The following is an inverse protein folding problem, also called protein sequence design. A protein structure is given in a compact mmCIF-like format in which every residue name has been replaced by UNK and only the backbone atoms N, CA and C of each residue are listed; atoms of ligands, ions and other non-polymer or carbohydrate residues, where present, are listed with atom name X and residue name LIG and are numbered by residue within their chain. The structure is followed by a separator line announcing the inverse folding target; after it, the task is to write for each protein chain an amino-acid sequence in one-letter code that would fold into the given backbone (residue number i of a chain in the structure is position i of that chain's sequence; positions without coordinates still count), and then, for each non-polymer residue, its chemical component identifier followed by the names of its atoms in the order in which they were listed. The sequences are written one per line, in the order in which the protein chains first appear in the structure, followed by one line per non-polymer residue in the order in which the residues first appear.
data_IF_211103657264
#
_entry.id   IF_211103657264
#
_cell.length_a   1.000
_cell.length_b   1.000
_cell.length_c   1.000
_cell.angle_alpha   90.00
_cell.angle_beta   90.00
_cell.angle_gamma   90.00
#
_symmetry.space_group_name_H-M   'P 1'
#
loop_
_entity.id
_entity.type
_entity.pdbx_description
1 polymer ?
#
# COMPACT_ATOMS: atom_id res chain seq x y z
N UNK A 1 -19.41 -32.28 -3.69
CA UNK A 1 -20.08 -31.47 -2.54
C UNK A 1 -18.71 -30.23 -2.39
N UNK A 2 -19.32 -29.45 -2.46
CA UNK A 2 -18.93 -28.21 -2.60
C UNK A 2 -18.94 -27.04 -1.64
N UNK A 3 -19.02 -27.06 -0.21
CA UNK A 3 -19.89 -27.18 1.03
C UNK A 3 -19.41 -25.47 1.87
N UNK A 4 -18.15 -26.15 1.95
CA UNK A 4 -17.37 -25.00 2.69
C UNK A 4 -16.77 -23.77 2.49
N UNK A 5 -16.08 -24.03 0.96
CA UNK A 5 -15.80 -23.12 0.07
C UNK A 5 -17.27 -22.42 -0.13
N UNK A 6 -18.59 -22.77 -0.24
CA UNK A 6 -19.63 -21.82 -0.51
C UNK A 6 -19.79 -20.94 0.62
N UNK A 7 -20.68 -21.63 1.95
CA UNK A 7 -20.83 -21.41 3.22
C UNK A 7 -19.61 -20.21 3.18
N UNK A 8 -17.98 -20.60 3.09
CA UNK A 8 -17.23 -19.66 3.30
C UNK A 8 -17.40 -17.94 2.40
N UNK A 9 -17.84 -17.98 1.36
CA UNK A 9 -17.83 -17.48 0.53
C UNK A 9 -19.25 -15.85 0.35
N UNK A 10 -19.99 -16.89 0.85
CA UNK A 10 -21.59 -16.19 1.44
C UNK A 10 -21.37 -15.69 3.03
N UNK A 11 -20.52 -15.97 3.73
CA UNK A 11 -20.32 -15.43 5.14
C UNK A 11 -19.58 -14.52 4.97
N UNK A 12 -18.86 -14.22 3.84
CA UNK A 12 -17.31 -13.14 4.01
C UNK A 12 -17.69 -12.43 3.02
N UNK A 13 -18.46 -12.28 1.87
CA UNK A 13 -18.49 -11.73 0.88
C UNK A 13 -20.83 -11.42 0.24
N UNK A 14 -21.01 -10.10 0.38
CA UNK A 14 -22.35 -9.76 0.13
C UNK A 14 -22.98 -10.30 -1.41
N UNK A 15 -22.80 -11.90 -1.40
CA UNK A 15 -22.74 -12.16 -2.74
C UNK A 15 -24.29 -12.61 -3.35
N UNK A 16 -24.98 -12.59 -4.56
CA UNK A 16 -26.21 -13.61 -4.82
C UNK A 16 -25.31 -15.16 -5.16
N UNK A 17 -26.21 -15.53 -5.43
CA UNK A 17 -26.19 -17.02 -5.74
C UNK A 17 -25.30 -17.28 -7.01
N UNK A 18 -25.55 -16.51 -8.24
CA UNK A 18 -24.77 -16.48 -9.33
C UNK A 18 -23.39 -15.83 -9.51
N UNK A 19 -22.82 -14.92 -8.40
CA UNK A 19 -21.33 -14.73 -8.29
C UNK A 19 -21.15 -15.36 -7.24
N UNK A 20 -21.61 -16.04 -6.51
CA UNK A 20 -20.90 -17.11 -5.56
C UNK A 20 -20.33 -17.90 -6.36
N UNK A 21 -20.93 -18.65 -7.31
CA UNK A 21 -20.61 -19.98 -8.20
C UNK A 21 -19.50 -18.81 -8.96
N UNK A 22 -19.21 -17.53 -9.47
CA UNK A 22 -17.99 -17.19 -10.08
C UNK A 22 -17.36 -16.97 -9.25
N UNK A 23 -17.37 -16.53 -7.69
CA UNK A 23 -16.02 -16.58 -6.90
C UNK A 23 -15.55 -18.03 -6.57
N UNK A 24 -16.24 -18.78 -6.47
CA UNK A 24 -15.87 -20.24 -6.24
C UNK A 24 -14.57 -20.95 -7.45
N UNK A 25 -15.02 -20.40 -8.40
CA UNK A 25 -13.92 -20.72 -9.71
C UNK A 25 -12.85 -20.00 -9.59
N UNK A 26 -13.03 -18.84 -9.46
CA UNK A 26 -12.09 -17.78 -9.04
C UNK A 26 -10.88 -17.94 -8.29
N UNK A 27 -11.45 -18.66 -7.36
CA UNK A 27 -10.93 -18.99 -6.01
C UNK A 27 -10.20 -20.48 -6.15
N UNK A 28 -10.64 -21.23 -6.82
CA UNK A 28 -10.05 -22.36 -7.38
C UNK A 28 -8.30 -22.61 -8.17
N UNK A 29 -9.52 -21.26 -8.79
CA UNK A 29 -7.87 -20.82 -10.18
C UNK A 29 -6.64 -19.93 -9.30
N UNK A 30 -6.91 -19.19 -8.60
CA UNK A 30 -6.39 -18.81 -8.05
C UNK A 30 -5.43 -19.39 -7.14
N UNK A 31 -5.72 -20.49 -5.77
CA UNK A 31 -5.06 -20.86 -5.15
C UNK A 31 -3.95 -21.96 -6.02
N UNK A 32 -5.29 -22.61 -6.82
CA UNK A 32 -4.42 -23.84 -8.14
C UNK A 32 -2.48 -22.86 -8.53
N UNK A 33 -3.28 -21.84 -9.31
CA UNK A 33 -1.76 -20.40 -9.24
C UNK A 33 -0.81 -20.85 -8.42
N UNK A 34 -1.35 -20.32 -7.19
CA UNK A 34 -0.75 -19.68 -5.88
C UNK A 34 0.33 -21.18 -5.48
N UNK A 35 -0.53 -22.32 -5.65
CA UNK A 35 0.25 -23.50 -5.39
C UNK A 35 1.53 -24.35 -6.22
N UNK A 36 0.96 -23.73 -7.65
CA UNK A 36 2.07 -23.78 -8.88
C UNK A 36 3.03 -23.00 -8.62
N UNK A 37 3.04 -22.14 -8.03
CA UNK A 37 4.29 -20.51 -8.18
C UNK A 37 5.15 -21.64 -6.41
N UNK A 38 4.62 -22.03 -5.52
CA UNK A 38 5.11 -22.72 -4.21
C UNK A 38 5.80 -24.00 -5.09
N UNK A 39 5.04 -24.84 -5.47
CA UNK A 39 6.23 -26.20 -6.08
C UNK A 39 5.45 -26.69 -7.35
N UNK A 40 5.92 -25.79 -8.24
CA UNK A 40 6.18 -26.16 -9.67
C UNK A 40 5.70 -27.87 -10.18
N UNK A 41 6.24 -28.69 -9.18
CA UNK A 41 6.70 -30.29 -9.69
C UNK A 41 4.71 -30.67 -9.15
N UNK A 42 4.48 -30.19 -7.83
CA UNK A 42 3.16 -30.59 -7.63
C UNK A 42 2.32 -31.01 -8.78
N UNK A 43 1.92 -31.57 -9.01
CA UNK A 43 0.51 -32.23 -9.39
C UNK A 43 -0.77 -31.92 -8.58
N UNK A 44 -1.14 -31.39 -9.45
CA UNK A 44 -2.56 -30.59 -8.85
C UNK A 44 -3.11 -31.76 -8.57
N UNK A 45 -3.03 -32.06 -7.26
CA UNK A 45 -4.47 -32.66 -6.67
C UNK A 45 -5.72 -31.91 -6.37
N UNK A 46 -6.84 -32.64 -6.83
CA UNK A 46 -8.12 -32.10 -6.65
C UNK A 46 -8.27 -31.02 -5.66
N UNK A 47 -7.79 -30.23 -5.70
CA UNK A 47 -8.18 -28.95 -4.38
C UNK A 47 -9.58 -29.32 -3.53
N UNK A 48 -9.93 -29.72 -2.31
CA UNK A 48 -10.66 -29.55 -1.50
C UNK A 48 -11.08 -28.27 -1.33
N UNK A 49 -12.22 -28.01 -1.01
CA UNK A 49 -12.83 -26.92 -0.82
C UNK A 49 -12.06 -26.45 0.82
N UNK A 50 -12.27 -27.25 1.67
CA UNK A 50 -11.21 -27.09 3.18
C UNK A 50 -9.54 -26.09 2.42
N UNK A 51 -8.88 -26.33 1.62
CA UNK A 51 -7.83 -26.43 1.56
C UNK A 51 -7.89 -25.10 0.73
N UNK A 52 -8.59 -24.69 -0.30
CA UNK A 52 -8.82 -23.19 -0.68
C UNK A 52 -9.44 -22.90 0.23
N UNK A 53 -10.55 -22.61 1.36
CA UNK A 53 -10.99 -22.04 2.19
C UNK A 53 -9.34 -21.80 3.20
N UNK A 54 -8.91 -22.91 3.44
CA UNK A 54 -7.61 -22.58 3.99
C UNK A 54 -6.49 -21.67 3.55
N UNK A 55 -6.10 -21.87 2.33
CA UNK A 55 -4.75 -21.37 1.26
C UNK A 55 -5.91 -19.74 0.95
N UNK A 56 -6.88 -19.20 1.10
CA UNK A 56 -7.40 -17.73 0.74
C UNK A 56 -7.38 -17.04 2.74
N UNK A 57 -6.52 -17.52 3.61
CA UNK A 57 -6.55 -16.95 4.58
C UNK A 57 -4.90 -16.40 3.95
N UNK A 58 -3.45 -17.17 3.19
CA UNK A 58 -2.54 -16.37 2.96
C UNK A 58 -2.47 -15.41 1.76
N UNK A 59 -2.04 -14.19 2.19
CA UNK A 59 -3.03 -12.71 1.35
C UNK A 59 -1.79 -13.09 0.39
N UNK A 60 -0.73 -13.97 -0.14
CA UNK A 60 -0.41 -13.94 -1.44
C UNK A 60 -1.38 -14.54 -2.66
N UNK A 61 -1.84 -15.55 -2.00
CA UNK A 61 -3.47 -16.38 -2.42
C UNK A 61 -4.20 -15.67 -2.73
N UNK A 62 -4.71 -15.22 -1.67
CA UNK A 62 -5.79 -14.02 -1.48
C UNK A 62 -5.90 -12.65 -2.71
N UNK A 63 -4.27 -12.13 -2.66
CA UNK A 63 -4.21 -11.20 -3.48
C UNK A 63 -4.37 -11.48 -4.92
N UNK A 64 -4.21 -12.81 -5.09
CA UNK A 64 -4.52 -13.16 -6.99
C UNK A 64 -5.82 -13.61 -6.71
N UNK A 65 -6.80 -13.92 -6.00
CA UNK A 65 -8.33 -13.71 -5.74
C UNK A 65 -8.89 -12.81 -5.94
N UNK A 66 -8.66 -11.66 -5.14
CA UNK A 66 -8.95 -10.29 -5.29
C UNK A 66 -8.64 -9.45 -6.90
N UNK A 67 -7.49 -9.67 -7.00
CA UNK A 67 -7.03 -9.60 -8.66
C UNK A 67 -8.16 -10.11 -9.73
N UNK A 68 -8.92 -11.28 -9.69
CA UNK A 68 -9.18 -12.31 -10.89
C UNK A 68 -10.82 -11.57 -10.24
N UNK A 69 -11.24 -11.00 -9.59
CA UNK A 69 -12.81 -10.52 -8.55
C UNK A 69 -12.35 -9.28 -9.16
N UNK A 70 -11.57 -8.41 -9.51
CA UNK A 70 -12.12 -7.13 -9.91
C UNK A 70 -11.87 -7.15 -11.00
N UNK A 71 -11.33 -8.04 -11.90
CA UNK A 71 -11.22 -7.76 -13.48
C UNK A 71 -12.91 -8.74 -13.73
N UNK A 72 -13.28 -9.55 -12.91
CA UNK A 72 -14.70 -10.23 -13.32
C UNK A 72 -16.19 -9.17 -13.04
N UNK A 73 -16.90 -9.93 -13.91
CA UNK A 73 -18.29 -9.35 -13.62
C UNK A 73 -19.29 -9.74 -13.15
N UNK A 74 -18.53 -9.32 -11.76
CA UNK A 74 -19.53 -9.01 -10.27
C UNK A 74 -19.63 -8.16 -9.66
N UNK A 75 -20.71 -7.64 -8.74
CA UNK A 75 -21.16 -6.44 -7.86
C UNK A 75 -20.04 -5.94 -7.96
N UNK A 76 -20.27 -4.20 -7.71
CA UNK A 76 -19.33 -3.51 -7.41
C UNK A 76 -19.21 -3.93 -5.30
N UNK A 77 -20.38 -3.77 -4.89
CA UNK A 77 -20.43 -4.67 -3.53
C UNK A 77 -19.52 -5.60 -2.60
N UNK A 78 -19.29 -6.63 -4.20
CA UNK A 78 -18.60 -7.55 -3.82
C UNK A 78 -17.07 -7.20 -4.04
N UNK A 79 -16.78 -6.57 -5.07
CA UNK A 79 -15.22 -6.31 -5.60
C UNK A 79 -14.95 -5.05 -3.73
N UNK A 80 -15.57 -4.88 -3.91
CA UNK A 80 -15.27 -3.51 -2.38
C UNK A 80 -15.30 -4.62 -0.79
N UNK A 81 -16.08 -5.32 -0.65
CA UNK A 81 -16.24 -6.39 0.44
C UNK A 81 -14.46 -7.15 0.11
N UNK A 82 -14.15 -7.96 -1.22
CA UNK A 82 -13.17 -8.57 -1.14
C UNK A 82 -11.56 -7.70 -1.31
N UNK A 83 -11.81 -6.13 -1.86
CA UNK A 83 -10.58 -5.11 -1.49
C UNK A 83 -10.33 -5.02 0.10
N UNK A 84 -11.57 -4.90 0.77
CA UNK A 84 -11.35 -4.99 2.13
C UNK A 84 -10.86 -5.86 2.49
N UNK A 85 -11.39 -7.09 2.81
CA UNK A 85 -10.94 -8.41 2.93
C UNK A 85 -9.27 -8.57 2.87
N UNK A 86 -9.03 -7.77 1.37
CA UNK A 86 -7.26 -8.43 1.38
C UNK A 86 -6.70 -7.36 1.97
N UNK A 87 -7.23 -5.63 2.58
CA UNK A 87 -6.71 -5.58 3.55
C UNK A 87 -6.63 -5.72 4.86
N UNK A 88 -7.00 -6.47 5.33
CA UNK A 88 -7.75 -7.13 6.74
C UNK A 88 -6.36 -8.57 6.85
N UNK A 89 -6.05 -8.96 5.94
CA UNK A 89 -5.35 -9.96 5.67
C UNK A 89 -3.44 -9.49 5.69
N UNK A 90 -3.22 -7.73 5.97
CA UNK A 90 -2.00 -7.88 6.24
C UNK A 90 -2.11 -7.46 7.25
N UNK A 91 -0.66 -8.25 7.88
CA UNK A 91 -0.21 -8.65 9.15
C UNK A 91 0.47 -6.70 9.89
N UNK A 92 -0.36 -6.98 10.57
CA UNK A 92 0.40 -5.67 11.49
C UNK A 92 0.76 -6.59 13.10
N UNK A 93 1.82 -6.00 13.15
CA UNK A 93 2.24 -6.71 14.75
C UNK A 93 0.87 -6.10 15.36
N UNK A 94 1.08 -7.03 16.70
CA UNK A 94 0.31 -6.94 17.82
C UNK A 94 1.16 -6.24 18.69
N UNK A 95 2.75 -6.42 18.65
CA UNK A 95 3.80 -5.85 19.67
C UNK A 95 4.81 -5.31 18.86
N UNK A 96 5.36 -4.20 19.20
CA UNK A 96 6.70 -3.89 18.62
C UNK A 96 7.78 -4.55 18.52
N UNK A 97 7.98 -5.46 19.30
CA UNK A 97 9.04 -6.73 18.98
C UNK A 97 8.86 -7.69 18.39
N UNK A 98 7.76 -8.07 17.34
CA UNK A 98 7.46 -9.66 16.88
C UNK A 98 7.84 -9.43 15.39
N UNK A 99 8.94 -10.34 15.29
CA UNK A 99 9.31 -10.49 14.03
C UNK A 99 8.62 -10.94 12.52
N UNK A 100 8.73 -10.10 11.81
CA UNK A 100 8.40 -9.71 10.32
C UNK A 100 9.18 -10.77 8.85
N UNK A 101 8.17 -11.72 8.70
CA UNK A 101 8.81 -11.98 7.31
C UNK A 101 7.61 -11.29 6.60
N UNK A 102 7.91 -10.38 6.36
CA UNK A 102 6.96 -9.26 5.51
C UNK A 102 6.72 -9.89 4.03
N UNK A 103 7.52 -9.75 3.11
CA UNK A 103 7.70 -9.78 1.53
C UNK A 103 7.01 -10.94 1.28
N UNK A 104 6.77 -12.14 1.99
CA UNK A 104 5.61 -13.26 1.77
C UNK A 104 4.26 -12.81 2.13
N UNK A 105 3.86 -11.60 2.92
CA UNK A 105 2.65 -11.73 3.51
C UNK A 105 1.39 -10.30 3.02
N UNK A 106 1.69 -9.47 2.41
CA UNK A 106 0.89 -8.87 1.59
C UNK A 106 0.27 -9.05 0.51
N UNK A 107 -0.54 -8.96 -0.18
CA UNK A 107 -1.79 -8.90 -1.32
C UNK A 107 -1.04 -8.82 -2.35
N UNK A 108 -0.74 -9.90 -3.27
CA UNK A 108 -0.08 -8.93 -5.12
C UNK A 108 -1.21 -8.37 -5.26
N UNK A 109 -0.29 -7.15 -5.98
CA UNK A 109 -1.23 -6.00 -6.48
C UNK A 109 -2.25 -5.46 -5.62
N UNK A 110 -1.54 -5.43 -4.80
CA UNK A 110 -2.14 -3.88 -3.45
C UNK A 110 -2.79 -3.10 -4.09
N UNK A 111 -1.68 -2.52 -4.44
CA UNK A 111 -1.72 -0.79 -5.25
C UNK A 111 -2.94 -0.81 -6.26
N UNK A 112 -3.38 -1.96 -7.12
CA UNK A 112 -4.72 -2.26 -8.04
C UNK A 112 -5.66 -2.08 -7.06
N UNK A 113 -5.64 -3.09 -5.91
CA UNK A 113 -6.45 -2.68 -4.99
C UNK A 113 -6.88 -1.07 -4.73
N UNK A 114 -5.87 -0.74 -3.96
CA UNK A 114 -5.99 0.74 -3.28
C UNK A 114 -6.81 1.87 -4.56
N UNK A 115 -6.26 1.31 -5.89
CA UNK A 115 -6.20 2.17 -6.74
C UNK A 115 -8.43 2.32 -6.95
N UNK A 116 -8.29 0.99 -6.89
CA UNK A 116 -10.00 0.33 -7.18
C UNK A 116 -10.87 1.11 -5.70
N UNK A 117 -10.67 0.91 -4.80
CA UNK A 117 -10.72 1.78 -3.24
C UNK A 117 -10.96 2.87 -4.09
N UNK A 118 -10.23 3.86 -4.19
CA UNK A 118 -9.50 5.61 -4.37
C UNK A 118 -11.23 5.89 -5.27
N UNK A 119 -11.25 4.85 -6.60
CA UNK A 119 -11.69 5.21 -7.27
C UNK A 119 -13.37 5.04 -7.15
N UNK A 120 -13.70 4.13 -6.27
CA UNK A 120 -15.09 3.91 -5.64
C UNK A 120 -15.77 4.44 -4.29
N UNK A 121 -14.66 5.64 -3.99
CA UNK A 121 -14.87 6.39 -2.66
C UNK A 121 -14.94 5.55 -1.09
N UNK A 122 -14.58 4.23 -1.22
CA UNK A 122 -14.32 3.25 -0.38
C UNK A 122 -12.97 2.93 0.24
N UNK A 123 -12.10 4.10 -0.28
CA UNK A 123 -10.46 4.16 0.39
C UNK A 123 -10.88 5.15 1.74
N UNK A 124 -10.18 4.35 3.12
CA UNK A 124 -10.60 4.65 4.31
C UNK A 124 -9.04 4.98 4.49
N UNK A 125 -9.40 6.21 6.30
CA UNK A 125 -7.84 6.21 7.15
C UNK A 125 -7.44 5.03 7.63
N UNK A 126 -8.13 3.90 7.88
CA UNK A 126 -7.63 2.53 7.49
C UNK A 126 -6.91 2.20 7.04
N UNK A 127 -7.28 2.11 5.67
CA UNK A 127 -6.80 1.64 4.47
C UNK A 127 -5.55 2.39 4.17
N UNK A 128 -5.46 3.83 4.08
CA UNK A 128 -4.03 4.38 4.42
C UNK A 128 -2.96 3.83 5.22
N UNK A 129 -3.32 3.82 6.25
CA UNK A 129 -2.23 3.19 7.76
C UNK A 129 -1.51 2.01 7.16
N UNK A 130 -2.59 0.84 6.62
CA UNK A 130 -2.33 -0.25 5.86
C UNK A 130 -1.33 -0.34 5.45
N UNK A 131 -1.39 0.21 3.87
CA UNK A 131 -0.79 1.22 3.13
C UNK A 131 0.38 1.26 3.52
N UNK A 132 0.40 2.16 4.39
CA UNK A 132 2.31 3.05 4.97
C UNK A 132 2.87 1.87 5.73
N UNK A 133 1.93 0.94 6.43
CA UNK A 133 2.56 0.07 7.08
C UNK A 133 3.12 -1.24 5.86
N UNK A 134 2.72 -1.39 5.38
CA UNK A 134 2.94 -2.50 4.15
C UNK A 134 3.89 -2.03 3.04
N UNK A 135 4.02 -0.65 2.95
CA UNK A 135 4.98 0.32 2.22
C UNK A 135 6.52 0.15 2.96
N UNK A 136 6.33 0.14 4.44
CA UNK A 136 7.23 0.66 5.28
C UNK A 136 8.12 -0.71 5.70
N UNK A 137 7.17 -1.81 5.72
CA UNK A 137 7.55 -3.02 5.81
C UNK A 137 8.13 -3.90 4.73
N UNK A 138 7.81 -3.81 3.27
CA UNK A 138 8.20 -4.17 1.92
C UNK A 138 7.83 -2.77 1.33
N UNK A 139 9.18 -2.34 0.83
CA UNK A 139 9.07 -1.18 -0.26
C UNK A 139 9.09 -1.58 -1.32
N UNK A 140 9.10 -2.85 -1.87
CA UNK A 140 8.41 -3.76 -2.68
C UNK A 140 7.38 -3.69 -3.55
N UNK A 141 6.29 -3.43 -2.67
CA UNK A 141 4.47 -2.87 -2.82
C UNK A 141 4.37 -1.89 -3.49
N UNK A 142 5.40 -1.43 -3.49
CA UNK A 142 5.00 -0.06 -3.90
C UNK A 142 5.21 -0.03 -5.41
N UNK A 143 7.02 -0.60 -5.73
CA UNK A 143 7.71 -0.86 -6.63
C UNK A 143 6.72 -1.90 -7.74
N UNK A 144 6.35 -2.87 -7.26
CA UNK A 144 6.05 -3.58 -8.30
C UNK A 144 4.69 -2.81 -9.24
N UNK A 145 4.36 -2.06 -8.69
CA UNK A 145 2.72 -1.79 -9.70
C UNK A 145 3.44 -0.82 -10.61
N UNK A 146 2.59 -0.92 -11.65
CA UNK A 146 3.05 0.05 -12.80
C UNK A 146 3.39 1.41 -13.03
N UNK A 147 3.84 2.24 -13.44
CA UNK A 147 3.91 3.50 -13.25
C UNK A 147 2.84 4.52 -13.18
N UNK A 148 2.07 4.22 -14.17
CA UNK A 148 -0.01 4.81 -14.53
C UNK A 148 -0.45 4.85 -12.58
N UNK A 149 -0.65 3.49 -12.34
CA UNK A 149 -1.30 3.11 -11.31
C UNK A 149 -0.73 4.02 -9.45
N UNK A 150 0.88 4.03 -9.33
CA UNK A 150 1.52 4.57 -8.49
C UNK A 150 1.70 6.06 -8.42
N UNK A 151 1.62 7.00 -9.64
CA UNK A 151 1.40 8.36 -9.63
C UNK A 151 0.02 8.53 -9.68
N UNK A 152 -1.02 7.53 -10.26
CA UNK A 152 -2.25 7.92 -9.90
C UNK A 152 -3.00 7.96 -8.42
N UNK A 153 -2.38 6.76 -7.73
CA UNK A 153 -2.96 6.24 -6.52
C UNK A 153 -2.16 7.62 -5.65
N UNK A 154 -1.07 7.82 -5.80
CA UNK A 154 -0.11 9.58 -5.16
C UNK A 154 -0.86 10.46 -5.34
N UNK A 155 -0.92 10.93 -6.19
CA UNK A 155 -1.89 11.75 -6.35
C UNK A 155 -3.03 11.73 -5.82
N UNK A 156 -4.26 10.95 -5.61
CA UNK A 156 -5.07 10.66 -5.21
C UNK A 156 -5.44 10.94 -3.95
N UNK A 157 -4.35 10.29 -2.85
CA UNK A 157 -4.20 10.02 -1.44
C UNK A 157 -3.78 11.82 -1.20
N UNK A 158 -2.69 12.32 -2.01
CA UNK A 158 -2.30 13.66 -1.47
C UNK A 158 -3.30 14.29 -1.41
N UNK A 159 -4.29 14.61 -2.59
CA UNK A 159 -5.32 15.50 -2.71
C UNK A 159 -6.61 15.44 -1.52
N UNK A 160 -6.97 14.30 -1.22
CA UNK A 160 -7.49 13.34 -0.17
C UNK A 160 -7.73 14.30 0.87
N UNK A 161 -8.34 15.20 0.79
CA UNK A 161 -8.45 16.07 2.40
C UNK A 161 -9.15 15.50 3.61
N UNK A 162 -10.08 14.38 3.59
CA UNK A 162 -10.35 13.81 4.56
C UNK A 162 -9.79 12.74 5.24
N UNK A 163 -7.93 12.36 4.37
CA UNK A 163 -7.01 11.75 4.79
C UNK A 163 -6.34 12.80 5.72
N UNK A 164 -5.87 12.00 7.21
CA UNK A 164 -5.19 12.89 7.83
C UNK A 164 -3.37 13.30 7.20
N UNK A 165 -4.00 14.40 7.40
CA UNK A 165 -2.15 15.53 6.81
C UNK A 165 -0.68 14.49 6.78
N UNK A 166 -0.69 14.18 8.42
CA UNK A 166 0.75 13.73 8.81
C UNK A 166 0.88 12.28 7.49
N UNK A 167 -0.47 11.11 7.64
CA UNK A 167 -0.46 9.96 6.97
C UNK A 167 0.11 10.79 5.54
N UNK A 168 -0.33 11.68 4.63
CA UNK A 168 -0.69 11.70 3.56
C UNK A 168 0.83 12.24 3.34
N UNK A 169 1.36 13.20 4.23
CA UNK A 169 3.09 12.87 3.73
C UNK A 169 3.63 11.61 4.02
N UNK A 170 3.50 11.34 5.38
CA UNK A 170 4.22 9.98 5.05
C UNK A 170 4.19 8.88 3.95
N UNK A 171 3.05 8.80 3.68
CA UNK A 171 2.80 8.02 2.07
C UNK A 171 3.42 8.55 1.03
N UNK A 172 3.08 10.13 0.62
CA UNK A 172 3.83 10.36 -0.28
C UNK A 172 5.37 10.59 -0.20
N UNK A 173 6.02 10.31 1.13
CA UNK A 173 7.28 10.19 0.77
C UNK A 173 8.11 8.69 0.49
N UNK A 174 7.51 8.08 0.64
CA UNK A 174 7.40 6.28 0.48
C UNK A 174 7.13 5.93 -0.70
N UNK A 175 6.32 6.62 -1.43
CA UNK A 175 5.76 6.90 -2.87
C UNK A 175 6.94 7.18 -4.18
N UNK A 176 7.64 8.41 -3.25
CA UNK A 176 8.84 9.15 -3.98
C UNK A 176 9.45 8.69 -4.14
N UNK A 177 10.24 7.90 -3.17
CA UNK A 177 11.52 6.93 -2.77
C UNK A 177 11.68 5.87 -3.57
N UNK A 178 10.02 5.26 -3.47
CA UNK A 178 9.94 3.94 -4.53
C UNK A 178 9.81 4.23 -5.62
N UNK A 179 9.81 5.43 -6.27
CA UNK A 179 10.06 5.76 -8.08
C UNK A 179 11.53 5.81 -8.40
N UNK A 180 11.28 5.80 -9.58
CA UNK A 180 12.68 6.47 -10.40
C UNK A 180 13.09 7.56 -10.00
N UNK A 181 14.38 8.10 -9.92
CA UNK A 181 14.53 9.80 -9.98
C UNK A 181 14.02 10.38 -10.98
N UNK A 182 13.34 10.44 -12.09
CA UNK A 182 13.06 11.24 -13.21
C UNK A 182 11.28 11.34 -12.73
N UNK A 183 10.75 9.98 -12.53
CA UNK A 183 9.32 9.82 -12.19
C UNK A 183 9.15 9.86 -10.60
N UNK A 184 9.95 10.50 -9.61
CA UNK A 184 10.17 10.88 -8.06
C UNK A 184 10.19 12.78 -8.42
N UNK A 185 10.84 13.02 -9.22
CA UNK A 185 11.14 14.28 -9.12
C UNK A 185 9.94 15.09 -10.17
N UNK A 186 8.83 14.16 -11.65
CA UNK A 186 7.85 14.84 -12.20
C UNK A 186 6.60 14.73 -11.04
N UNK A 187 6.43 13.42 -10.15
CA UNK A 187 5.63 13.67 -9.22
C UNK A 187 5.31 14.76 -8.04
N UNK A 188 6.65 15.20 -7.45
CA UNK A 188 7.25 15.86 -6.63
C UNK A 188 6.38 17.27 -7.15
N UNK A 189 7.33 17.35 -8.64
CA UNK A 189 7.10 19.11 -9.16
C UNK A 189 4.99 19.38 -9.42
N UNK A 190 4.65 17.56 -9.52
CA UNK A 190 2.41 17.47 -9.53
C UNK A 190 2.43 18.03 -8.27
N UNK A 191 2.92 17.50 -7.14
CA UNK A 191 2.13 17.75 -5.71
C UNK A 191 1.85 19.04 -5.77
N UNK A 192 3.39 19.99 -5.48
CA UNK A 192 3.68 20.99 -5.32
C UNK A 192 3.30 22.44 -6.00
N UNK A 193 2.41 22.11 -7.27
CA UNK A 193 1.67 22.92 -8.49
C UNK A 193 0.40 22.27 -8.10
N UNK A 194 0.02 21.46 -7.86
CA UNK A 194 -1.10 20.99 -7.88
C UNK A 194 -1.74 21.89 -6.93
N UNK A 195 -3.16 22.37 -7.53
CA UNK A 195 -4.12 23.60 -6.38
C UNK A 195 -4.60 22.86 -5.23
N UNK A 196 -5.13 21.74 -5.87
CA UNK A 196 -6.50 20.87 -4.82
C UNK A 196 -5.75 20.25 -3.70
N UNK A 197 -3.90 20.20 -3.69
CA UNK A 197 -2.98 19.39 -2.15
C UNK A 197 -3.19 20.72 -1.48
N UNK A 198 -3.40 20.67 -0.74
CA UNK A 198 -3.85 21.33 0.63
C UNK A 198 -1.98 21.93 0.59
N UNK A 199 -1.93 23.75 1.08
CA UNK A 199 -0.82 24.51 1.45
C UNK A 199 0.46 23.02 2.28
N UNK A 200 -0.42 23.35 3.57
CA UNK A 200 0.16 22.38 4.28
C UNK A 200 1.46 21.13 3.98
N UNK A 201 -0.10 20.18 3.03
CA UNK A 201 0.95 18.96 2.88
C UNK A 201 1.82 19.27 1.72
N UNK A 202 1.84 20.63 0.60
CA UNK A 202 2.80 21.39 0.37
C UNK A 202 4.20 21.41 0.38
N UNK A 203 3.84 22.53 1.55
CA UNK A 203 5.15 22.60 2.10
C UNK A 203 5.67 21.85 3.22
N UNK A 204 4.84 20.95 4.07
CA UNK A 204 5.20 19.71 4.80
C UNK A 204 6.41 18.75 3.91
N UNK A 205 5.53 18.28 2.80
CA UNK A 205 6.66 17.33 1.81
C UNK A 205 7.84 18.05 1.03
N UNK A 206 7.63 19.55 0.79
CA UNK A 206 8.99 19.75 0.51
C UNK A 206 10.07 20.34 1.47
N UNK A 207 9.39 20.47 2.91
CA UNK A 207 10.42 21.01 4.02
C UNK A 207 10.82 19.33 3.93
N UNK A 208 10.02 18.37 4.50
CA UNK A 208 10.20 16.44 4.50
C UNK A 208 11.93 16.25 3.63
N UNK A 209 11.53 16.38 2.27
CA UNK A 209 12.40 16.31 1.48
C UNK A 209 13.33 17.12 1.23
N UNK A 210 13.86 18.03 1.56
CA UNK A 210 14.41 19.18 1.46
C UNK A 210 15.93 19.01 2.02
N UNK A 211 15.67 18.00 3.25
CA UNK A 211 17.13 17.08 4.22
C UNK A 211 18.16 17.01 3.05
N UNK A 212 20.05 17.05 3.65
CA UNK A 212 20.99 16.92 2.96
C UNK A 212 21.14 15.20 2.81
N UNK A 213 20.21 14.32 4.10
CA UNK A 213 19.91 12.90 3.79
C UNK A 213 18.64 12.57 2.86
N UNK A 214 18.33 13.33 2.08
CA UNK A 214 17.31 13.28 1.43
C UNK A 214 15.53 12.59 2.45
N UNK A 215 15.55 13.45 2.98
CA UNK A 215 14.87 13.62 4.36
C UNK A 215 14.67 12.50 5.26
N UNK A 216 15.56 11.41 4.93
CA UNK A 216 15.28 10.12 6.09
C UNK A 216 15.51 10.05 7.54
N UNK A 217 15.63 11.41 7.59
CA UNK A 217 15.65 11.78 9.51
C UNK A 217 14.39 12.14 9.93
N UNK A 218 13.95 13.06 8.80
CA UNK A 218 12.79 13.67 9.01
C UNK A 218 11.30 12.49 9.09
N UNK A 219 11.65 11.48 7.89
CA UNK A 219 10.85 10.40 7.94
C UNK A 219 11.28 9.39 8.90
N UNK A 220 12.24 9.18 10.12
CA UNK A 220 12.60 8.32 10.98
C UNK A 220 11.44 8.95 12.04
N UNK A 221 11.67 10.46 12.62
CA UNK A 221 11.10 10.91 13.78
C UNK A 221 9.90 11.16 13.61
N UNK A 222 9.06 11.12 12.16
CA UNK A 222 7.75 10.78 11.73
C UNK A 222 7.45 9.16 12.27
N UNK A 223 8.21 8.65 12.08
CA UNK A 223 7.56 7.25 12.09
C UNK A 223 7.54 6.57 13.44
N UNK A 224 8.98 7.08 14.32
CA UNK A 224 8.62 6.71 15.63
C UNK A 224 7.72 7.58 16.18
N UNK A 225 7.34 9.10 15.98
CA UNK A 225 6.00 9.65 16.51
C UNK A 225 4.66 8.64 16.83
N UNK A 226 4.12 8.36 15.36
CA UNK A 226 3.59 7.26 14.97
C UNK A 226 2.99 5.50 15.01
N UNK A 227 4.78 5.52 15.75
CA UNK A 227 5.02 3.96 16.52
C UNK A 227 5.00 3.07 15.20
N UNK A 228 5.60 3.20 14.45
CA UNK A 228 6.23 2.65 13.12
C UNK A 228 7.62 2.11 13.45
N UNK A 229 8.06 2.68 14.20
CA UNK A 229 9.61 2.24 14.66
C UNK A 229 9.69 2.56 16.03
N UNK A 230 10.35 1.52 17.03
CA UNK A 230 10.42 1.61 17.99
C UNK A 230 11.86 3.00 18.19
N UNK A 231 12.14 3.97 19.41
CA UNK A 231 12.89 4.71 19.94
C UNK A 231 14.16 4.17 19.15
N UNK A 232 15.42 4.93 18.53
CA UNK A 232 16.29 4.32 17.82
C UNK A 232 17.38 4.01 18.99
N UNK A 233 17.54 4.10 20.18
CA UNK A 233 17.86 3.57 21.22
C UNK A 233 18.56 2.35 21.56
N UNK A 234 17.86 1.30 20.85
CA UNK A 234 17.78 -0.09 21.68
C UNK A 234 18.36 -1.13 21.30
N UNK A 235 19.48 -0.98 19.95
CA UNK A 235 20.13 -1.90 19.39
C UNK A 235 21.19 -2.05 18.89
N UNK A 236 22.13 -2.43 18.21
CA UNK A 236 22.75 -2.22 17.14
C UNK A 236 22.41 -3.69 15.77
N UNK A 237 21.06 -3.85 16.14
CA UNK A 237 20.01 -4.48 15.42
C UNK A 237 19.18 -3.67 14.53
N UNK A 238 18.70 -3.26 15.51
CA UNK A 238 17.20 -1.89 15.78
C UNK A 238 17.96 -0.72 14.70
N UNK A 239 19.26 -0.04 14.65
CA UNK A 239 20.09 0.65 13.57
C UNK A 239 19.99 0.03 12.45
N UNK A 240 20.27 -1.56 12.14
CA UNK A 240 20.55 -2.33 10.63
C UNK A 240 18.94 -2.36 9.91
N UNK A 241 17.98 -2.37 10.85
CA UNK A 241 16.60 -3.08 10.78
C UNK A 241 16.14 -1.33 10.10
N UNK A 242 16.27 -0.54 11.13
CA UNK A 242 16.09 0.76 10.74
C UNK A 242 16.45 1.58 9.42
N UNK A 243 17.98 1.36 9.24
CA UNK A 243 18.18 1.64 7.46
C UNK A 243 17.93 0.98 6.54
N UNK A 244 17.58 0.05 7.00
CA UNK A 244 16.84 -1.31 5.82
C UNK A 244 15.75 -0.20 5.63
N UNK A 245 14.76 -0.26 6.52
CA UNK A 245 13.43 0.60 6.50
C UNK A 245 13.27 1.95 6.07
N UNK A 246 14.10 2.98 6.55
CA UNK A 246 13.85 4.01 6.43
C UNK A 246 14.18 4.38 5.06
N UNK A 247 13.23 4.98 3.94
CA UNK A 247 13.76 5.27 2.38
C UNK A 247 14.35 6.61 2.44
N UNK A 248 15.49 6.99 1.46
CA UNK A 248 15.90 7.60 0.90
C UNK A 248 14.93 8.52 -0.16
N UNK A 249 14.18 9.44 -0.55
CA UNK A 249 14.24 9.94 -1.72
C UNK A 249 15.48 10.44 -2.94
N UNK A 250 15.33 9.81 -4.06
CA UNK A 250 16.61 10.42 -5.35
C UNK A 250 16.77 12.01 -4.78
N UNK A 251 18.24 12.04 -4.63
CA UNK A 251 18.93 13.30 -4.64
C UNK A 251 18.25 15.01 -5.29
N UNK A 252 18.09 14.66 -6.49
CA UNK A 252 17.26 15.15 -7.69
C UNK A 252 15.79 15.82 -6.86
N UNK A 253 15.25 15.00 -6.29
CA UNK A 253 13.56 15.55 -5.54
C UNK A 253 14.26 16.85 -4.76
N UNK A 254 15.36 16.37 -3.58
CA UNK A 254 15.70 17.02 -2.90
C UNK A 254 16.02 18.45 -3.30
N UNK A 255 16.92 18.46 -4.49
CA UNK A 255 17.35 19.57 -4.83
C UNK A 255 16.20 20.40 -5.30
N UNK A 256 15.10 20.01 -5.74
CA UNK A 256 13.81 20.62 -6.32
C UNK A 256 12.86 21.18 -5.21
N UNK A 257 13.16 20.46 -3.75
CA UNK A 257 12.02 21.23 -3.27
C UNK A 257 13.13 21.72 -1.94
N UNK A 258 14.45 22.08 -2.32
CA UNK A 258 14.78 23.07 -1.55
C UNK A 258 14.88 24.58 -2.66
N UNK A 259 15.40 24.48 -3.77
CA UNK A 259 14.70 25.28 -4.76
C UNK A 259 13.30 25.60 -4.74
N UNK A 260 11.94 24.95 -4.40
CA UNK A 260 10.90 25.15 -4.09
C UNK A 260 10.43 26.33 -2.79
N UNK A 261 11.51 25.59 -2.01
CA UNK A 261 11.51 26.36 -0.65
C UNK A 261 11.65 27.63 -0.15
N UNK A 262 12.92 27.94 -1.22
CA UNK A 262 13.90 28.96 -1.43
C UNK A 262 12.74 30.03 -2.27
N UNK A 263 12.25 29.89 -3.21
CA UNK A 263 11.59 30.82 -4.17
C UNK A 263 10.26 31.03 -3.02
N UNK A 264 9.38 30.36 -2.60
CA UNK A 264 8.27 30.72 -1.27
C UNK A 264 8.47 31.13 -0.62
N UNK A 265 9.94 31.34 0.00
CA UNK A 265 10.34 32.11 1.37
C UNK A 265 10.72 33.59 0.86
N UNK A 266 11.32 33.54 -0.46
CA UNK A 266 11.49 35.30 -1.11
C UNK A 266 9.83 35.84 -1.23
N UNK A 267 9.12 35.02 -1.86
CA UNK A 267 7.66 35.68 -1.92
C UNK A 267 6.84 35.97 -0.61
N UNK A 268 7.26 35.85 0.46
CA UNK A 268 6.55 36.66 1.45
C UNK A 268 4.88 36.48 1.46
N UNK A 269 4.19 34.94 1.06
CA UNK A 269 2.93 35.21 0.99
C UNK A 269 2.59 34.19 2.13
N UNK A 270 2.08 34.63 3.34
CA UNK A 270 1.12 33.65 4.26
C UNK A 270 0.69 32.70 3.32
N UNK A 271 0.70 31.22 3.71
CA UNK A 271 -0.38 30.27 2.75
C UNK A 271 -1.97 30.64 3.02
N UNK A 272 -2.88 31.14 2.16
CA UNK A 272 -4.22 30.95 1.94
C UNK A 272 -4.20 29.74 1.23
#
# INVERSE_FOLDING_TARGET
MAEALLAFLEREFPVIPTETRVLQLLAYDAVAEFQRSLDPAAQVAELSDEDVVSRLHDPRAFGLFARRVHDARVSREVKIAVAERAFDLIPIPAFEHDAFPVAERTPSGLLRIVRFLLENESFSVLHLLHLIYAAFLDPGVLRSADRVTRTWVLMAIVAREELPETQRLIAAFQFLAAMAPRDAAAAFDGIVKAKHVSPAVRTGLAAALSGSDGGRAWFAAVAIQEGLLPPGNESEASKIEFAARVPGVPENVGARARRWLERHAVEGRSPR
#
